data_IF_191942639796
#
_entry.id   IF_191942639796
#
_cell.length_a   1.000
_cell.length_b   1.000
_cell.length_c   1.000
_cell.angle_alpha   90.00
_cell.angle_beta   90.00
_cell.angle_gamma   90.00
#
_symmetry.space_group_name_H-M   'P 1'
#
loop_
_entity.id
_entity.type
_entity.pdbx_description
1 polymer ?
#
# COMPACT_ATOMS: atom_id res chain seq x y z
N UNK A 1 4.85 45.65 -8.86
CA UNK A 1 4.98 44.43 -7.56
C UNK A 1 5.11 43.49 -7.93
N UNK A 2 6.12 42.76 -8.53
CA UNK A 2 6.99 42.17 -9.23
C UNK A 2 6.93 40.58 -8.28
N UNK A 3 6.20 39.48 -8.12
CA UNK A 3 6.13 38.42 -7.47
C UNK A 3 7.50 37.59 -8.05
N UNK A 4 8.49 37.89 -7.89
CA UNK A 4 9.67 37.61 -7.71
C UNK A 4 9.99 35.75 -8.24
N UNK A 5 9.86 34.66 -9.49
CA UNK A 5 9.79 33.57 -10.16
C UNK A 5 10.98 32.99 -9.67
N UNK A 6 11.77 33.83 -8.81
CA UNK A 6 12.63 32.54 -8.02
C UNK A 6 12.24 32.14 -6.70
N UNK A 7 11.55 33.50 -5.82
CA UNK A 7 10.77 32.81 -4.73
C UNK A 7 9.73 31.88 -4.82
N UNK A 8 8.97 31.92 -6.23
CA UNK A 8 8.10 30.57 -6.32
C UNK A 8 8.67 29.30 -6.07
N UNK A 9 9.78 29.53 -7.37
CA UNK A 9 10.80 27.87 -7.21
C UNK A 9 11.23 27.89 -5.72
N UNK A 10 11.65 28.45 -4.88
CA UNK A 10 12.33 28.39 -3.69
C UNK A 10 11.14 27.59 -3.01
N UNK A 11 9.77 28.42 -2.61
CA UNK A 11 8.71 27.76 -2.50
C UNK A 11 7.87 26.66 -2.54
N UNK A 12 7.94 26.10 -3.63
CA UNK A 12 7.99 24.31 -4.39
C UNK A 12 8.90 23.76 -3.92
N UNK A 13 10.34 24.43 -4.31
CA UNK A 13 11.67 23.02 -3.65
C UNK A 13 11.50 23.04 -1.81
N UNK A 14 10.56 23.83 -0.87
CA UNK A 14 10.32 23.79 0.29
C UNK A 14 9.36 22.81 0.29
N UNK A 15 7.98 22.56 -0.31
CA UNK A 15 7.23 22.25 -0.11
C UNK A 15 7.30 20.77 -0.21
N UNK A 16 8.32 20.60 -1.52
CA UNK A 16 8.59 19.09 -1.77
C UNK A 16 9.49 18.45 -0.68
N UNK A 17 10.74 19.49 -0.14
CA UNK A 17 11.29 18.68 1.01
C UNK A 17 10.61 18.43 2.28
N UNK A 18 9.15 19.70 2.88
CA UNK A 18 8.35 19.44 3.99
C UNK A 18 8.00 17.79 3.31
N UNK A 19 7.46 17.72 2.23
CA UNK A 19 6.31 16.22 2.04
C UNK A 19 7.28 15.32 2.11
N UNK A 20 9.06 15.03 1.53
CA UNK A 20 9.12 14.14 1.44
C UNK A 20 9.84 14.04 3.21
N UNK A 21 10.01 14.80 4.05
CA UNK A 21 10.38 14.79 5.60
C UNK A 21 9.53 14.45 6.45
N UNK A 22 7.84 14.67 6.09
CA UNK A 22 7.01 14.14 6.50
C UNK A 22 6.44 12.59 6.35
N UNK A 23 6.71 12.03 5.30
CA UNK A 23 6.84 11.07 4.69
C UNK A 23 7.95 9.93 5.38
N UNK A 24 9.11 10.70 5.91
CA UNK A 24 10.22 9.69 6.49
C UNK A 24 9.91 9.48 8.08
N UNK A 25 9.38 10.35 8.49
CA UNK A 25 9.15 10.74 9.94
C UNK A 25 7.45 10.02 10.70
N UNK A 26 7.04 8.84 9.69
CA UNK A 26 6.15 7.95 9.69
C UNK A 26 6.33 6.79 10.43
N UNK A 27 6.97 7.23 11.60
CA UNK A 27 7.60 5.84 12.75
C UNK A 27 6.27 4.87 13.18
N UNK A 28 5.54 4.62 12.42
CA UNK A 28 4.26 3.67 12.70
C UNK A 28 3.80 3.70 10.91
N UNK A 29 3.35 2.24 10.59
CA UNK A 29 2.89 1.80 9.56
C UNK A 29 1.09 2.28 9.87
N UNK A 30 0.46 2.98 9.22
CA UNK A 30 -0.96 3.21 9.54
C UNK A 30 -1.81 2.64 8.42
N UNK A 31 -2.88 2.11 9.15
CA UNK A 31 -3.65 0.78 8.59
C UNK A 31 -4.51 1.31 6.97
N UNK A 32 -4.82 3.07 7.42
CA UNK A 32 -5.32 3.60 6.28
C UNK A 32 -4.36 3.99 5.15
N UNK A 33 -3.09 4.10 5.51
CA UNK A 33 -1.88 4.23 4.22
C UNK A 33 -2.50 3.15 3.63
N UNK A 34 -1.76 2.01 4.33
CA UNK A 34 -2.10 0.67 3.23
C UNK A 34 -3.21 0.82 2.60
N UNK A 35 -4.01 0.61 3.31
CA UNK A 35 -5.47 0.71 2.78
C UNK A 35 -5.78 1.28 1.03
N UNK A 36 -5.66 2.72 1.62
CA UNK A 36 -5.18 3.77 0.82
C UNK A 36 -4.61 3.23 -0.92
N UNK A 37 -3.47 2.78 -0.32
CA UNK A 37 -2.22 2.26 -1.45
C UNK A 37 -3.18 1.06 -2.30
N UNK A 38 -4.00 0.33 -1.23
CA UNK A 38 -4.27 -1.13 -2.42
C UNK A 38 -5.14 -0.55 -3.71
N UNK A 39 -5.72 0.97 -3.96
CA UNK A 39 -6.15 1.61 -5.06
C UNK A 39 -5.38 1.06 -6.34
N UNK A 40 -3.66 1.08 -6.24
CA UNK A 40 -3.10 0.49 -7.02
C UNK A 40 -2.96 -1.16 -6.61
N UNK A 41 -2.88 -1.79 -7.72
CA UNK A 41 -2.69 -3.27 -7.52
C UNK A 41 -1.74 -3.58 -7.23
N UNK A 42 -1.77 -4.63 -6.09
CA UNK A 42 -0.62 -4.97 -4.79
C UNK A 42 -0.02 -3.93 -3.88
N UNK A 43 -0.63 -2.40 -4.27
CA UNK A 43 -0.21 -1.45 -3.59
C UNK A 43 0.37 -1.33 -1.43
N UNK A 44 -0.99 -1.78 -1.38
CA UNK A 44 -0.93 -2.02 0.24
C UNK A 44 -0.19 -2.93 0.68
N UNK A 45 0.23 -3.82 -0.01
CA UNK A 45 1.26 -5.15 0.65
C UNK A 45 2.68 -4.81 0.32
N UNK A 46 2.92 -4.08 -0.45
CA UNK A 46 4.58 -3.25 -0.57
C UNK A 46 4.15 -2.21 0.94
N UNK A 47 3.77 -2.04 1.40
CA UNK A 47 3.19 -0.83 2.25
C UNK A 47 3.79 -1.72 3.77
N UNK A 48 2.95 -2.63 3.66
CA UNK A 48 3.57 -3.66 5.16
C UNK A 48 4.63 -4.85 4.86
N UNK A 49 5.52 -4.40 3.68
CA UNK A 49 6.80 -5.11 3.65
C UNK A 49 6.29 -6.62 3.34
N UNK A 50 5.35 -6.99 2.93
CA UNK A 50 4.52 -8.17 1.98
C UNK A 50 4.86 -7.95 0.30
N UNK A 51 6.17 -8.18 -0.17
CA UNK A 51 6.64 -8.13 -1.36
C UNK A 51 6.02 -9.34 -2.29
N UNK A 52 5.92 -10.45 -1.66
CA UNK A 52 5.98 -11.81 -2.44
C UNK A 52 4.13 -11.55 -2.81
N UNK A 53 3.35 -11.59 -1.67
CA UNK A 53 1.79 -10.98 -1.35
C UNK A 53 1.72 -9.81 -2.61
N UNK A 54 2.24 -8.87 -2.55
CA UNK A 54 1.78 -7.79 -3.12
C UNK A 54 1.98 -7.89 -5.15
N UNK A 55 2.73 -8.96 -5.11
CA UNK A 55 3.62 -9.39 -6.51
C UNK A 55 2.60 -10.40 -7.33
N UNK A 56 2.03 -11.57 -6.24
CA UNK A 56 1.04 -12.40 -6.77
C UNK A 56 -0.23 -11.66 -6.76
N UNK A 57 -0.82 -11.14 -5.74
CA UNK A 57 -2.25 -10.48 -6.04
C UNK A 57 -2.14 -9.20 -7.07
N UNK A 58 -0.97 -8.23 -7.17
CA UNK A 58 -0.85 -7.44 -8.43
C UNK A 58 -1.01 -8.47 -9.59
N UNK A 59 -0.75 -9.35 -10.01
CA UNK A 59 -0.07 -9.78 -10.85
C UNK A 59 -1.63 -10.80 -11.39
N UNK A 60 -2.33 -11.06 -10.36
CA UNK A 60 -3.98 -11.38 -10.25
C UNK A 60 -5.03 -9.99 -10.89
N UNK A 61 -4.93 -9.09 -10.20
CA UNK A 61 -5.68 -7.89 -10.36
C UNK A 61 -5.17 -7.56 -12.09
N UNK A 62 -3.66 -7.94 -12.33
CA UNK A 62 -3.85 -7.10 -13.83
C UNK A 62 -3.90 -8.06 -14.73
N UNK A 63 -4.55 -9.52 -14.78
CA UNK A 63 -4.57 -10.46 -15.58
C UNK A 63 -5.97 -10.49 -15.73
N UNK A 64 -6.51 -10.13 -14.25
CA UNK A 64 -8.19 -9.54 -14.02
C UNK A 64 -9.16 -8.16 -15.10
N UNK A 65 -8.13 -7.57 -14.58
CA UNK A 65 -8.52 -6.40 -15.73
C UNK A 65 -8.29 -6.02 -16.68
N UNK A 66 -7.03 -7.02 -17.58
CA UNK A 66 -6.70 -7.58 -18.94
C UNK A 66 -8.16 -8.19 -19.63
N UNK A 67 -8.21 -8.86 -19.02
CA UNK A 67 -9.41 -10.69 -19.15
C UNK A 67 -10.47 -9.43 -19.14
N UNK A 68 -10.78 -8.66 -18.45
CA UNK A 68 -11.83 -7.88 -18.44
C UNK A 68 -12.09 -7.18 -19.55
N UNK A 69 -10.86 -6.12 -19.99
CA UNK A 69 -10.82 -5.38 -20.71
C UNK A 69 -11.03 -6.30 -22.18
N UNK A 70 -10.41 -6.92 -22.27
CA UNK A 70 -10.38 -8.15 -23.72
C UNK A 70 -12.26 -8.22 -23.90
N UNK A 71 -12.73 -8.81 -22.87
CA UNK A 71 -14.06 -9.22 -22.78
C UNK A 71 -15.13 -8.26 -23.02
N UNK A 72 -15.08 -6.65 -22.80
CA UNK A 72 -15.54 -5.42 -22.71
C UNK A 72 -15.52 -5.29 -24.34
N UNK A 73 -14.60 -5.68 -25.18
CA UNK A 73 -14.23 -5.92 -26.59
C UNK A 73 -14.81 -6.76 -27.73
N UNK A 74 -14.74 -7.57 -27.02
CA UNK A 74 -15.90 -8.79 -27.55
C UNK A 74 -16.97 -9.06 -27.21
N UNK A 75 -17.95 -7.72 -26.39
CA UNK A 75 -18.80 -7.45 -26.59
C UNK A 75 -19.58 -8.41 -25.58
N UNK A 76 -19.03 -9.51 -25.04
CA UNK A 76 -19.28 -10.76 -23.79
C UNK A 76 -19.61 -10.16 -22.77
N UNK A 77 -20.61 -9.73 -22.35
CA UNK A 77 -21.19 -9.20 -20.86
C UNK A 77 -21.19 -9.99 -19.99
N UNK A 78 -21.52 -11.52 -20.14
CA UNK A 78 -21.35 -12.40 -19.04
C UNK A 78 -19.99 -12.47 -18.50
N UNK A 79 -19.26 -12.96 -19.44
CA UNK A 79 -17.49 -13.26 -19.49
C UNK A 79 -16.96 -11.95 -18.43
N UNK A 80 -17.14 -10.70 -18.84
CA UNK A 80 -17.36 -9.67 -18.57
C UNK A 80 -17.43 -9.22 -16.60
N UNK A 81 -18.66 -9.71 -16.53
CA UNK A 81 -19.76 -9.31 -15.43
C UNK A 81 -18.77 -10.30 -14.66
N UNK A 82 -18.81 -11.88 -14.97
CA UNK A 82 -17.61 -12.83 -14.19
C UNK A 82 -16.51 -12.32 -13.58
N UNK A 83 -15.97 -11.44 -14.74
CA UNK A 83 -14.27 -11.67 -14.16
C UNK A 83 -14.20 -10.03 -13.63
N UNK A 84 -15.21 -9.35 -13.63
CA UNK A 84 -15.24 -7.86 -12.78
C UNK A 84 -15.43 -8.21 -11.23
N UNK A 85 -16.28 -9.59 -10.89
CA UNK A 85 -16.81 -10.00 -9.75
C UNK A 85 -15.67 -10.63 -9.32
N UNK A 86 -15.23 -11.58 -10.11
CA UNK A 86 -13.68 -11.98 -9.54
C UNK A 86 -12.31 -10.76 -9.31
N UNK A 87 -12.85 -10.13 -10.12
CA UNK A 87 -11.94 -8.56 -9.17
C UNK A 87 -11.70 -8.00 -8.66
N UNK A 88 -13.38 -7.68 -8.21
CA UNK A 88 -14.06 -7.08 -6.61
C UNK A 88 -13.66 -7.96 -5.57
N UNK A 89 -13.66 -9.52 -5.74
CA UNK A 89 -13.59 -10.30 -4.50
C UNK A 89 -12.23 -10.22 -4.57
N UNK A 90 -10.74 -10.36 -5.56
CA UNK A 90 -9.80 -10.41 -5.05
C UNK A 90 -9.57 -9.17 -4.73
N UNK A 91 -10.11 -7.87 -4.99
CA UNK A 91 -9.57 -6.40 -4.63
C UNK A 91 -9.88 -6.41 -2.88
N UNK A 92 -11.58 -6.54 -2.66
CA UNK A 92 -11.35 -6.72 -1.36
C UNK A 92 -10.68 -7.81 -0.67
N UNK A 93 -10.26 -9.04 -0.96
CA UNK A 93 -9.37 -9.60 -0.25
C UNK A 93 -7.64 -9.34 -0.01
N UNK A 94 -7.20 -8.48 -1.26
CA UNK A 94 -6.41 -7.46 -1.03
C UNK A 94 -6.29 -6.83 -0.04
N UNK A 95 -7.43 -5.55 0.02
CA UNK A 95 -7.38 -4.69 1.43
C UNK A 95 -7.55 -5.25 2.15
N UNK A 96 -8.35 -6.47 2.66
CA UNK A 96 -8.74 -7.11 3.98
C UNK A 96 -6.84 -7.50 4.55
N UNK A 97 -6.10 -8.36 3.65
CA UNK A 97 -4.69 -9.09 4.04
C UNK A 97 -4.03 -7.58 4.41
N UNK A 98 -4.03 -6.89 3.57
CA UNK A 98 -3.00 -5.20 3.92
C UNK A 98 -3.63 -4.57 5.33
N UNK A 99 -4.76 -4.64 5.29
CA UNK A 99 -5.60 -4.37 6.89
C UNK A 99 -4.56 -5.06 7.71
N UNK A 100 -5.08 -6.35 8.14
CA UNK A 100 -4.72 -7.18 8.56
C UNK A 100 -3.05 -6.70 8.77
N UNK A 101 -2.27 -7.29 7.37
CA UNK A 101 -0.82 -6.44 7.45
C UNK A 101 -0.47 -5.48 8.26
N UNK A 102 -1.03 -4.63 7.97
CA UNK A 102 -0.60 -3.36 8.50
C UNK A 102 -1.18 -3.36 10.82
N UNK A 103 -2.08 -3.62 10.50
CA UNK A 103 -2.57 -4.00 12.05
C UNK A 103 -1.82 -4.65 12.78
N UNK A 104 -1.03 -5.53 12.44
CA UNK A 104 -0.14 -6.77 13.02
C UNK A 104 1.35 -6.45 12.69
N UNK A 105 1.49 -5.45 11.83
CA UNK A 105 3.27 -4.83 12.13
C UNK A 105 3.18 -3.77 13.55
N UNK A 106 2.09 -3.01 13.73
CA UNK A 106 2.39 -2.67 15.05
C UNK A 106 2.25 -3.55 16.42
N UNK A 107 2.25 -4.68 16.13
CA UNK A 107 1.94 -5.30 17.04
C UNK A 107 3.84 -6.20 16.93
N UNK A 108 4.10 -6.63 16.40
CA UNK A 108 5.46 -7.31 15.89
C UNK A 108 6.50 -5.72 16.58
N UNK A 109 6.15 -4.76 15.99
CA UNK A 109 6.84 -3.49 16.47
C UNK A 109 7.21 -3.91 18.64
N UNK A 110 6.19 -4.07 18.87
CA UNK A 110 5.86 -4.64 20.34
C UNK A 110 6.12 -5.19 21.10
N UNK A 111 6.59 -6.46 19.70
CA UNK A 111 6.78 -7.85 20.43
C UNK A 111 8.08 -8.17 19.90
N UNK A 112 8.55 -7.13 20.09
CA UNK A 112 10.49 -7.76 19.13
C UNK A 112 10.83 -8.58 20.54
N UNK A 113 10.65 -9.75 20.59
CA UNK A 113 11.28 -11.38 21.45
C UNK A 113 12.77 -10.71 21.46
N UNK A 114 13.10 -10.03 21.08
CA UNK A 114 15.22 -10.13 20.66
C UNK A 114 15.42 -9.09 22.06
N UNK A 115 14.91 -7.33 22.19
CA UNK A 115 14.55 -6.97 22.91
C UNK A 115 14.54 -7.04 24.40
N UNK A 116 13.37 -7.86 24.85
CA UNK A 116 12.85 -8.35 25.50
C UNK A 116 13.73 -9.32 26.47
N UNK A 117 14.37 -10.53 25.79
CA UNK A 117 15.43 -11.50 25.97
C UNK A 117 16.56 -11.32 26.62
N UNK A 118 17.07 -9.76 26.07
CA UNK A 118 18.36 -9.31 26.66
C UNK A 118 17.84 -8.44 27.98
N UNK A 119 16.77 -7.86 28.08
CA UNK A 119 16.75 -7.26 29.17
C UNK A 119 16.26 -8.26 30.81
N UNK A 120 15.64 -9.50 30.48
CA UNK A 120 15.90 -10.36 31.36
C UNK A 120 16.73 -11.13 31.39
N UNK A 121 17.77 -11.22 30.69
CA UNK A 121 19.21 -11.73 31.20
C UNK A 121 19.94 -11.16 32.04
N UNK A 122 19.80 -9.94 31.85
CA UNK A 122 20.79 -9.15 33.02
C UNK A 122 20.15 -8.54 33.72
N UNK A 123 19.03 -9.30 34.32
CA UNK A 123 18.23 -9.02 35.45
C UNK A 123 17.89 -10.46 36.38
N UNK A 124 18.56 -11.41 36.47
CA UNK A 124 19.09 -12.48 37.05
C UNK A 124 20.15 -12.98 37.90
#
# INVERSE_FOLDING_TARGET
>A
MIKSRHSQFLLYTLIVVLFTANFLNAGGKNAAVAMALCVIPGGGQFYTERYLAGVAIGSAELALGYYAYKYHREENFEKRNSMLWWGLFVFGYSLADAYVGAKMYGFELETDIDRVSLKYSWKL
#
